data_IF_316505369015
#
_entry.id   IF_316505369015
#
_cell.length_a   1.000
_cell.length_b   1.000
_cell.length_c   1.000
_cell.angle_alpha   90.00
_cell.angle_beta   90.00
_cell.angle_gamma   90.00
#
_symmetry.space_group_name_H-M   'P 1'
#
loop_
_entity.id
_entity.type
_entity.pdbx_description
1 polymer ?
#
# COMPACT_ATOMS: atom_id res chain seq x y z
N UNK A 1 6.30 -2.62 -43.94
CA UNK A 1 6.12 -3.98 -42.85
C UNK A 1 7.13 -3.28 -42.09
N UNK A 2 8.24 -3.20 -42.32
CA UNK A 2 9.41 -2.94 -41.30
C UNK A 2 9.95 -2.03 -40.23
N UNK A 3 8.93 -0.83 -41.28
CA UNK A 3 9.59 0.24 -40.48
C UNK A 3 7.87 1.01 -39.22
N UNK A 4 6.63 0.33 -39.23
CA UNK A 4 5.71 0.20 -38.19
C UNK A 4 5.72 -1.22 -37.31
N UNK A 5 6.68 -1.73 -37.36
CA UNK A 5 7.00 -3.02 -36.39
C UNK A 5 7.77 -1.86 -35.32
N UNK A 6 9.25 -1.61 -36.05
CA UNK A 6 10.15 -0.78 -35.08
C UNK A 6 9.35 0.37 -34.26
N UNK A 7 8.24 1.25 -35.36
CA UNK A 7 7.64 2.46 -34.42
C UNK A 7 7.18 1.37 -32.87
N UNK A 8 6.29 0.68 -33.46
CA UNK A 8 5.42 -0.16 -32.44
C UNK A 8 6.77 -0.18 -31.02
N UNK A 9 7.65 -0.84 -31.27
CA UNK A 9 8.60 -1.51 -30.50
C UNK A 9 9.12 -0.20 -29.61
N UNK A 10 9.30 0.88 -30.61
CA UNK A 10 9.89 2.05 -29.77
C UNK A 10 8.73 3.14 -29.14
N UNK A 11 7.76 2.80 -29.59
CA UNK A 11 6.67 3.58 -28.45
C UNK A 11 6.38 2.40 -26.72
N UNK A 12 6.28 1.28 -27.11
CA UNK A 12 6.26 0.12 -26.23
C UNK A 12 7.65 0.50 -25.31
N UNK A 13 8.39 0.58 -25.61
CA UNK A 13 9.65 0.49 -24.46
C UNK A 13 9.64 1.87 -24.38
N UNK A 14 9.32 3.46 -24.87
CA UNK A 14 8.71 4.51 -24.16
C UNK A 14 8.15 4.65 -23.11
N UNK A 15 7.01 3.69 -22.90
CA UNK A 15 5.44 3.84 -22.22
C UNK A 15 6.23 2.76 -20.66
N UNK A 16 7.04 1.44 -20.89
CA UNK A 16 7.72 0.79 -19.97
C UNK A 16 8.90 1.72 -19.18
N UNK A 17 9.61 2.70 -20.08
CA UNK A 17 10.23 3.34 -19.24
C UNK A 17 9.77 4.38 -18.11
N UNK A 18 8.89 4.99 -19.08
CA UNK A 18 7.98 5.40 -17.93
C UNK A 18 7.27 5.52 -17.07
N UNK A 19 6.51 4.19 -17.19
CA UNK A 19 6.12 3.06 -15.89
C UNK A 19 7.32 2.91 -14.41
N UNK A 20 8.20 2.37 -15.63
CA UNK A 20 10.02 2.54 -14.78
C UNK A 20 10.13 3.37 -13.71
N UNK A 21 10.26 4.57 -14.36
CA UNK A 21 10.67 5.97 -13.67
C UNK A 21 9.58 6.51 -12.81
N UNK A 22 8.64 6.36 -13.34
CA UNK A 22 7.50 6.62 -12.20
C UNK A 22 7.07 5.64 -10.63
N UNK A 23 7.39 4.48 -11.32
CA UNK A 23 7.55 3.60 -9.85
C UNK A 23 9.10 3.96 -9.17
N UNK A 24 10.12 4.44 -9.27
CA UNK A 24 11.64 5.14 -9.09
C UNK A 24 11.22 5.88 -7.92
N UNK A 25 9.93 6.98 -8.86
CA UNK A 25 9.93 8.28 -8.04
C UNK A 25 9.29 8.03 -6.63
N UNK A 26 7.94 7.07 -6.95
CA UNK A 26 7.31 6.59 -6.31
C UNK A 26 8.02 6.23 -4.39
N UNK A 27 8.91 5.12 -4.91
CA UNK A 27 10.02 4.96 -4.21
C UNK A 27 10.57 5.92 -3.59
N UNK A 28 11.06 6.57 -3.83
CA UNK A 28 11.58 7.74 -3.29
C UNK A 28 11.11 8.54 -2.34
N UNK A 29 9.74 8.85 -2.76
CA UNK A 29 8.67 9.50 -2.37
C UNK A 29 8.30 8.72 -0.76
N UNK A 30 8.24 7.08 -0.78
CA UNK A 30 8.02 6.67 0.30
C UNK A 30 9.55 6.62 1.42
N UNK A 31 10.13 6.31 0.98
CA UNK A 31 11.56 7.12 1.52
C UNK A 31 11.81 8.49 1.98
N UNK A 32 11.37 9.35 1.53
CA UNK A 32 11.05 11.31 1.86
C UNK A 32 10.32 11.05 3.07
N UNK A 33 9.24 10.21 3.31
CA UNK A 33 8.15 10.51 3.98
C UNK A 33 8.38 10.46 5.22
N UNK A 34 7.95 11.70 6.33
CA UNK A 34 8.42 11.51 7.93
C UNK A 34 7.37 10.80 8.32
N UNK A 35 5.92 10.77 7.84
CA UNK A 35 5.39 9.36 8.70
C UNK A 35 4.58 8.55 8.21
N UNK A 36 3.63 7.77 8.67
CA UNK A 36 2.56 7.15 7.67
C UNK A 36 2.00 7.92 7.48
N UNK A 37 1.03 9.12 8.13
CA UNK A 37 -0.08 9.88 7.22
C UNK A 37 0.21 10.09 5.95
N UNK A 38 1.42 10.82 6.17
CA UNK A 38 1.78 11.66 4.95
C UNK A 38 2.18 10.29 3.66
N UNK A 39 2.56 9.18 4.22
CA UNK A 39 2.73 8.14 3.32
C UNK A 39 1.05 7.57 2.35
N UNK A 40 0.15 7.37 3.47
CA UNK A 40 -1.25 7.31 3.42
C UNK A 40 -2.00 8.25 2.16
N UNK A 41 -1.17 9.57 2.30
CA UNK A 41 -2.10 10.44 1.50
C UNK A 41 -1.20 11.30 0.08
N UNK A 42 0.09 11.18 0.45
CA UNK A 42 0.68 11.77 -0.24
C UNK A 42 1.02 10.80 -2.03
N UNK A 43 1.32 9.41 -1.63
CA UNK A 43 1.43 8.33 -2.37
C UNK A 43 0.74 8.09 -3.40
N UNK A 44 -0.84 8.56 -2.61
CA UNK A 44 -1.62 7.99 -3.43
C UNK A 44 -1.82 8.62 -5.03
N UNK A 45 -1.59 9.73 -5.09
CA UNK A 45 -1.76 10.21 -7.00
C UNK A 45 -0.54 9.49 -7.55
N UNK A 46 0.25 9.40 -7.52
CA UNK A 46 1.47 8.26 -7.89
C UNK A 46 1.31 7.10 -8.08
N UNK A 47 0.88 6.23 -7.25
CA UNK A 47 0.36 4.81 -7.36
C UNK A 47 -0.73 5.14 -8.45
N UNK A 48 -1.88 5.84 -8.06
CA UNK A 48 -3.41 6.05 -8.68
C UNK A 48 -2.82 6.13 -10.57
N UNK A 49 -1.62 7.15 -10.57
CA UNK A 49 -1.38 7.23 -11.93
C UNK A 49 -0.17 6.04 -13.04
N UNK A 50 0.49 5.32 -11.70
CA UNK A 50 1.28 4.28 -12.54
C UNK A 50 0.44 2.92 -12.92
N UNK A 51 -0.43 2.69 -12.17
CA UNK A 51 -1.80 1.63 -12.34
C UNK A 51 -2.53 2.12 -13.16
N UNK A 52 -2.94 3.04 -13.43
CA UNK A 52 -4.30 3.58 -14.35
C UNK A 52 -5.54 3.42 -13.44
N UNK A 53 -5.59 3.44 -12.04
CA UNK A 53 -6.57 3.40 -10.93
C UNK A 53 -7.58 4.69 -11.04
N UNK A 54 -9.01 3.97 -10.00
CA UNK A 54 -9.84 5.06 -9.97
C UNK A 54 -9.60 5.62 -8.11
N UNK A 55 -9.03 4.02 -7.32
CA UNK A 55 -8.99 4.78 -5.85
C UNK A 55 -7.68 3.62 -5.49
N UNK A 56 -7.12 4.01 -4.38
CA UNK A 56 -6.45 3.36 -3.87
C UNK A 56 -6.54 3.36 -2.37
N UNK A 57 -6.35 1.69 -1.56
CA UNK A 57 -6.24 2.05 0.25
C UNK A 57 -4.91 1.57 0.33
N UNK A 58 -4.35 2.26 1.33
CA UNK A 58 -2.88 1.83 2.12
C UNK A 58 -3.51 1.53 3.19
N UNK A 59 -3.73 0.17 3.89
CA UNK A 59 -3.60 -0.45 5.01
C UNK A 59 -2.31 -0.23 6.26
N UNK A 60 -2.80 -0.15 7.32
CA UNK A 60 -1.37 -0.53 8.79
C UNK A 60 -2.02 -1.32 9.48
N UNK A 61 -1.32 -2.13 10.15
CA UNK A 61 -1.70 -3.09 10.83
C UNK A 61 -1.60 -2.63 12.43
N UNK A 62 -3.02 -2.23 13.02
CA UNK A 62 -2.81 -2.17 14.73
C UNK A 62 -2.89 -3.43 15.08
N UNK A 63 -1.71 -4.01 15.62
CA UNK A 63 -1.50 -5.41 16.19
C UNK A 63 -1.95 -5.51 17.38
N UNK A 64 -2.41 -4.52 18.53
CA UNK A 64 -3.07 -4.56 19.81
C UNK A 64 -4.71 -4.88 19.22
N UNK A 65 -5.11 -4.83 18.05
CA UNK A 65 -6.46 -4.82 18.08
C UNK A 65 -6.83 -6.03 17.02
N UNK A 66 -5.83 -6.51 16.60
CA UNK A 66 -5.88 -7.47 15.35
C UNK A 66 -6.23 -6.98 14.09
N UNK A 67 -6.15 -5.65 14.05
CA UNK A 67 -7.05 -4.93 13.02
C UNK A 67 -6.16 -4.27 12.26
N UNK A 68 -6.55 -3.78 10.65
CA UNK A 68 -6.01 -3.05 9.99
C UNK A 68 -6.48 -1.90 9.55
N UNK A 69 -5.87 -0.58 9.29
CA UNK A 69 -6.67 0.85 9.40
C UNK A 69 -6.27 1.94 8.33
N UNK A 70 -6.75 2.64 7.67
CA UNK A 70 -6.58 3.34 6.54
C UNK A 70 -7.11 4.64 6.84
N UNK A 71 -6.78 5.66 6.14
CA UNK A 71 -6.80 7.01 6.46
C UNK A 71 -6.97 7.47 5.27
N UNK A 72 -8.21 8.48 5.06
CA UNK A 72 -8.24 9.17 3.74
C UNK A 72 -9.21 10.80 4.34
N UNK A 73 -8.49 11.74 2.94
CA UNK A 73 -9.48 12.77 3.28
C UNK A 73 -10.11 13.00 3.04
N UNK A 74 -11.40 13.38 3.32
CA UNK A 74 -12.94 13.84 3.37
C UNK A 74 -13.36 14.98 3.28
N UNK A 75 -13.14 15.87 2.47
CA UNK A 75 -13.08 17.36 2.39
C UNK A 75 -12.00 17.82 3.42
N UNK A 76 -11.90 18.56 3.94
CA UNK A 76 -11.21 18.66 5.23
C UNK A 76 -10.82 17.88 6.22
N UNK A 77 -11.47 16.87 6.54
CA UNK A 77 -11.47 15.94 7.42
C UNK A 77 -10.86 14.62 7.28
N UNK A 78 -9.25 14.20 7.73
CA UNK A 78 -9.49 12.98 7.71
C UNK A 78 -10.18 12.14 8.56
N UNK A 79 -10.24 10.96 7.73
CA UNK A 79 -11.50 9.96 8.02
C UNK A 79 -10.85 8.46 8.23
N UNK A 80 -10.86 7.55 8.82
CA UNK A 80 -10.44 6.40 9.61
C UNK A 80 -11.40 5.09 8.68
N UNK A 81 -11.25 3.88 8.07
CA UNK A 81 -11.20 2.88 8.21
C UNK A 81 -10.62 2.12 8.56
N UNK A 82 -11.45 1.20 9.73
CA UNK A 82 -10.74 -0.22 10.18
C UNK A 82 -11.50 -1.25 9.95
N UNK A 83 -10.82 -2.44 9.50
CA UNK A 83 -11.28 -3.84 9.08
C UNK A 83 -10.35 -4.53 9.80
N UNK A 84 -11.22 -6.06 10.32
CA UNK A 84 -10.68 -6.61 10.93
C UNK A 84 -9.80 -8.09 10.35
N UNK A 85 -8.15 -8.40 11.02
CA UNK A 85 -7.86 -9.42 10.12
C UNK A 85 -8.48 -10.57 10.46
N UNK A 86 -9.07 -10.98 9.76
CA UNK A 86 -10.05 -12.32 8.90
C UNK A 86 -10.23 -12.50 7.75
N UNK A 87 -10.64 -13.60 6.90
CA UNK A 87 -10.86 -13.93 5.93
C UNK A 87 -12.52 -13.30 5.57
N UNK A 88 -13.19 -12.19 6.63
CA UNK A 88 -14.55 -12.04 5.98
C UNK A 88 -14.24 -10.63 5.27
N UNK A 89 -13.61 -9.93 4.47
CA UNK A 89 -13.13 -9.62 3.69
C UNK A 89 -11.83 -9.59 2.90
N UNK A 90 -11.55 -8.56 2.00
CA UNK A 90 -10.70 -9.04 0.80
C UNK A 90 -9.33 -8.35 1.47
N UNK A 91 -9.45 -7.24 2.17
CA UNK A 91 -8.43 -6.54 2.93
C UNK A 91 -8.01 -7.30 4.20
N UNK A 92 -8.87 -8.20 4.93
CA UNK A 92 -8.56 -9.01 6.13
C UNK A 92 -7.66 -9.72 5.59
N UNK A 93 -8.44 -10.87 4.43
CA UNK A 93 -7.53 -11.90 3.80
C UNK A 93 -6.97 -12.11 3.51
N UNK A 94 -6.22 -10.85 2.80
CA UNK A 94 -4.79 -11.27 2.38
C UNK A 94 -4.06 -10.72 3.75
N UNK A 95 -3.94 -9.92 4.90
CA UNK A 95 -3.70 -9.47 5.84
C UNK A 95 -3.22 -11.32 6.64
N UNK A 96 -4.55 -11.64 6.88
CA UNK A 96 -4.70 -12.94 7.51
C UNK A 96 -3.71 -14.03 6.71
N UNK A 97 -3.70 -14.21 5.69
CA UNK A 97 -2.83 -15.23 4.75
C UNK A 97 -1.50 -14.60 3.76
N UNK A 98 -1.24 -13.53 3.77
CA UNK A 98 -0.11 -13.00 3.33
C UNK A 98 -0.08 -13.33 2.14
N UNK A 99 -1.16 -13.82 0.97
CA UNK A 99 -1.33 -13.82 -0.10
C UNK A 99 -2.17 -12.44 -1.09
N UNK A 100 -1.95 -12.77 -2.26
CA UNK A 100 -1.79 -11.75 -3.17
C UNK A 100 -3.19 -12.03 -3.88
N UNK A 101 -4.05 -10.95 -4.32
CA UNK A 101 -5.53 -11.27 -4.31
C UNK A 101 -5.46 -10.51 -5.57
N UNK A 102 -6.01 -10.92 -7.03
CA UNK A 102 -6.17 -10.69 -8.09
C UNK A 102 -8.06 -10.63 -8.72
N UNK A 103 -8.79 -9.73 -8.35
CA UNK A 103 -10.55 -10.06 -8.70
C UNK A 103 -10.72 -9.25 -9.66
N UNK A 104 -11.63 -9.65 -10.81
CA UNK A 104 -12.35 -9.15 -11.51
C UNK A 104 -13.52 -8.03 -11.10
N UNK A 105 -14.26 -8.50 -10.38
CA UNK A 105 -15.63 -8.56 -9.70
C UNK A 105 -16.00 -8.80 -8.83
N UNK A 106 -15.68 -7.49 -7.30
CA UNK A 106 -15.56 -8.04 -5.98
C UNK A 106 -17.25 -7.95 -5.70
N UNK A 107 -18.55 -8.34 -6.53
CA UNK A 107 -19.75 -8.40 -6.24
C UNK A 107 -20.01 -9.77 -7.03
N UNK A 108 -19.17 -10.40 -7.13
CA UNK A 108 -19.05 -11.96 -7.87
C UNK A 108 -18.72 -13.01 -6.65
N UNK A 109 -19.97 -13.52 -6.09
CA UNK A 109 -19.90 -14.12 -4.43
C UNK A 109 -19.12 -15.23 -5.46
N UNK A 110 -19.24 -15.80 -6.45
CA UNK A 110 -18.39 -17.18 -6.76
C UNK A 110 -17.22 -17.24 -7.29
N UNK A 111 -16.63 -15.77 -7.67
CA UNK A 111 -15.13 -15.76 -7.86
C UNK A 111 -14.87 -15.74 -6.36
N UNK A 112 -15.41 -14.98 -5.43
CA UNK A 112 -15.19 -14.56 -4.23
C UNK A 112 -14.61 -15.74 -3.61
N UNK A 113 -15.70 -17.18 -3.65
CA UNK A 113 -15.81 -18.13 -3.02
C UNK A 113 -14.62 -19.34 -3.43
N UNK A 114 -14.07 -19.25 -4.73
CA UNK A 114 -12.87 -19.98 -5.38
C UNK A 114 -11.71 -19.43 -4.93
N UNK A 115 -11.41 -18.42 -4.35
CA UNK A 115 -10.32 -18.22 -3.24
C UNK A 115 -10.61 -18.41 -1.91
N UNK A 116 -11.49 -18.02 -1.19
CA UNK A 116 -11.50 -18.66 0.34
C UNK A 116 -13.19 -18.76 0.29
N UNK A 117 -13.60 -19.90 0.99
CA UNK A 117 -14.85 -19.79 1.37
C UNK A 117 -15.17 -18.99 1.84
N UNK A 118 -14.91 -18.33 3.13
CA UNK A 118 -15.36 -17.13 4.01
C UNK A 118 -15.32 -15.75 3.14
N UNK A 119 -14.68 -15.47 2.03
CA UNK A 119 -14.30 -14.28 1.46
C UNK A 119 -15.77 -13.34 1.01
N UNK A 120 -15.90 -12.53 1.59
CA UNK A 120 -17.11 -11.53 1.31
C UNK A 120 -16.65 -10.52 1.04
N UNK A 121 -17.48 -9.38 0.09
CA UNK A 121 -16.69 -8.32 0.24
C UNK A 121 -18.25 -7.27 0.57
N UNK A 122 -17.28 -6.49 1.51
CA UNK A 122 -18.22 -5.97 2.26
C UNK A 122 -18.62 -4.42 1.38
N UNK A 123 -20.23 -4.33 1.29
CA UNK A 123 -20.67 -3.23 0.43
C UNK A 123 -20.89 -1.80 1.38
N UNK A 124 -20.94 -1.86 2.89
CA UNK A 124 -21.21 -0.89 3.57
C UNK A 124 -20.02 0.42 2.78
N UNK A 125 -18.90 0.01 2.70
CA UNK A 125 -18.19 1.40 2.44
C UNK A 125 -18.82 1.70 1.47
N UNK A 126 -19.01 1.03 -0.17
CA UNK A 126 -19.02 1.43 -1.32
C UNK A 126 -20.58 2.07 -1.08
N UNK A 127 -21.81 1.46 -0.40
CA UNK A 127 -22.38 2.55 0.34
C UNK A 127 -22.67 3.84 0.81
N UNK A 128 -21.91 3.82 1.74
CA UNK A 128 -21.68 5.38 2.13
C UNK A 128 -20.78 6.20 1.48
N UNK A 129 -19.75 5.90 0.37
CA UNK A 129 -19.20 6.83 -0.03
C UNK A 129 -19.96 6.72 -1.38
N UNK A 130 -20.67 6.10 -2.23
CA UNK A 130 -21.05 6.09 -3.28
C UNK A 130 -20.06 5.69 -4.70
N UNK A 131 -18.65 5.41 -3.70
CA UNK A 131 -18.16 4.52 -4.80
C UNK A 131 -18.34 3.24 -5.32
N UNK A 132 -18.11 2.23 -6.21
CA UNK A 132 -18.56 1.14 -6.97
C UNK A 132 -16.78 0.35 -6.53
N UNK A 133 -16.66 -0.46 -6.15
CA UNK A 133 -15.46 -1.34 -6.20
C UNK A 133 -15.72 -2.96 -7.15
N UNK A 134 -14.94 -2.71 -8.49
CA UNK A 134 -15.28 -3.95 -9.02
C UNK A 134 -14.52 -4.62 -9.34
N UNK A 135 -13.27 -4.25 -9.49
CA UNK A 135 -11.79 -4.34 -9.77
C UNK A 135 -10.93 -4.32 -8.65
N UNK A 136 -10.39 -5.66 -7.70
CA UNK A 136 -9.20 -5.24 -6.79
C UNK A 136 -7.97 -6.53 -7.55
N UNK A 137 -7.26 -5.33 -6.98
CA UNK A 137 -6.09 -6.03 -7.09
C UNK A 137 -5.22 -5.62 -5.35
N UNK A 138 -4.63 -6.41 -4.85
CA UNK A 138 -4.40 -6.10 -3.30
C UNK A 138 -3.12 -7.28 -3.18
N UNK A 139 -2.34 -6.86 -2.36
CA UNK A 139 -0.91 -7.25 -1.72
C UNK A 139 -0.88 -7.08 -0.37
N UNK A 140 -0.40 -8.27 0.42
CA UNK A 140 0.11 -7.72 1.83
C UNK A 140 1.54 -7.11 1.77
N UNK A 141 1.70 -6.46 2.64
CA UNK A 141 2.59 -5.25 3.01
C UNK A 141 3.37 -6.08 4.04
N UNK A 142 5.23 -6.24 4.20
CA UNK A 142 5.63 -6.96 4.96
C UNK A 142 7.20 -6.46 5.09
N UNK A 143 7.55 -6.23 6.25
CA UNK A 143 8.99 -6.45 6.58
C UNK A 143 9.23 -7.44 7.21
N UNK A 144 10.48 -8.26 6.90
CA UNK A 144 11.15 -9.37 7.35
C UNK A 144 9.97 -10.60 8.42
N UNK A 145 8.96 -10.79 7.15
CA UNK A 145 7.89 -12.18 7.51
C UNK A 145 6.94 -11.31 8.37
N UNK A 146 7.28 -10.17 8.47
CA UNK A 146 6.03 -9.61 9.52
C UNK A 146 5.22 -8.76 8.75
N UNK A 147 3.90 -9.22 8.88
CA UNK A 147 2.54 -8.14 8.07
C UNK A 147 3.03 -6.46 9.09
N UNK A 148 3.14 -5.93 8.02
CA UNK A 148 2.88 -4.32 8.34
C UNK A 148 1.57 -3.29 7.62
N UNK A 149 1.13 -4.21 6.50
CA UNK A 149 -0.09 -4.22 5.74
C UNK A 149 -0.43 -4.12 4.97
N UNK A 150 -1.57 -3.53 4.51
CA UNK A 150 -1.84 -3.83 2.49
C UNK A 150 -2.39 -3.32 1.89
N UNK A 151 -1.98 -3.06 0.75
CA UNK A 151 -2.10 -2.66 -0.52
C UNK A 151 -3.11 -2.36 -1.42
N UNK A 152 -3.58 -1.95 -1.14
CA UNK A 152 -4.66 -2.19 -2.11
C UNK A 152 -4.87 -1.16 -3.64
N UNK A 153 -5.42 -1.51 -4.80
CA UNK A 153 -5.43 -0.77 -5.87
C UNK A 153 -7.27 -1.48 -6.28
N UNK A 154 -7.67 -0.30 -6.08
CA UNK A 154 -9.50 -0.47 -6.34
C UNK A 154 -9.82 0.26 -8.44
N UNK A 155 -10.59 -0.55 -9.29
CA UNK A 155 -10.98 -0.20 -10.53
C UNK A 155 -9.68 0.55 -11.25
N UNK A 156 -9.53 -0.59 -12.51
CA UNK A 156 -8.87 -0.30 -13.46
C UNK A 156 -9.57 0.79 -14.46
N UNK A 157 -8.79 1.96 -14.88
CA UNK A 157 -9.08 2.89 -15.77
C UNK A 157 -9.19 2.25 -17.08
N UNK A 158 -9.90 2.69 -18.29
CA UNK A 158 -10.14 1.66 -19.56
C UNK A 158 -10.64 0.29 -19.24
N UNK A 159 -9.87 -0.11 -19.94
CA UNK A 159 -10.26 -1.69 -20.54
C UNK A 159 -10.85 -2.28 -19.05
N UNK A 160 -11.87 -3.12 -19.54
CA UNK A 160 -12.33 -4.13 -18.46
C UNK A 160 -11.13 -5.51 -18.38
N UNK A 161 -10.77 -6.27 -17.35
CA UNK A 161 -10.12 -6.95 -17.41
C UNK A 161 -9.50 -7.76 -15.45
N UNK A 162 -9.09 -8.23 -15.92
CA UNK A 162 -7.61 -8.21 -14.54
C UNK A 162 -6.67 -7.90 -15.04
N UNK A 163 -6.24 -7.01 -13.44
CA UNK A 163 -4.73 -6.28 -13.49
C UNK A 163 -3.53 -7.17 -13.80
N UNK A 164 -2.45 -7.12 -14.81
CA UNK A 164 -1.53 -7.61 -15.99
C UNK A 164 -0.52 -8.24 -14.20
N UNK A 165 0.03 -9.24 -15.35
CA UNK A 165 1.31 -9.60 -13.93
C UNK A 165 2.51 -8.62 -13.92
N UNK A 166 2.45 -7.45 -15.09
CA UNK A 166 3.90 -6.27 -14.31
C UNK A 166 2.93 -5.84 -13.21
N UNK A 167 1.49 -5.25 -13.50
CA UNK A 167 0.83 -4.22 -12.31
C UNK A 167 0.99 -5.43 -10.81
N UNK A 168 0.75 -6.54 -10.72
CA UNK A 168 1.03 -7.63 -9.88
C UNK A 168 2.16 -7.53 -9.69
N UNK A 169 3.72 -7.14 -10.68
CA UNK A 169 5.10 -6.53 -9.90
C UNK A 169 5.34 -5.38 -9.41
N UNK A 170 4.56 -4.69 -9.78
CA UNK A 170 4.86 -3.13 -9.33
C UNK A 170 3.77 -2.88 -8.10
N UNK A 171 2.84 -3.40 -7.72
CA UNK A 171 2.83 -3.45 -6.61
C UNK A 171 2.99 -4.42 -5.54
N UNK A 172 3.76 -5.84 -5.77
CA UNK A 172 4.72 -6.30 -4.90
C UNK A 172 6.26 -5.29 -4.86
N UNK A 173 6.35 -4.69 -5.51
CA UNK A 173 7.60 -3.87 -5.31
C UNK A 173 7.28 -2.63 -4.38
N UNK A 174 6.46 -1.98 -4.44
CA UNK A 174 5.79 -0.99 -3.62
C UNK A 174 5.70 -1.73 -2.26
N UNK A 175 4.99 -2.22 -2.42
CA UNK A 175 4.77 -3.15 -0.86
C UNK A 175 5.92 -3.43 -0.54
N UNK A 176 6.85 -3.92 -1.16
CA UNK A 176 8.18 -3.62 -0.08
C UNK A 176 9.00 -3.19 0.26
N UNK A 177 8.50 -2.08 -0.17
CA UNK A 177 9.45 -0.36 -0.24
C UNK A 177 8.34 0.05 1.25
N UNK A 178 7.02 -0.09 0.62
CA UNK A 178 6.17 0.45 2.08
C UNK A 178 6.21 -0.46 2.98
N UNK A 179 6.86 -1.81 2.88
CA UNK A 179 6.77 -2.88 4.45
C UNK A 179 8.43 -1.93 5.28
N UNK A 180 9.55 -1.57 4.67
CA UNK A 180 10.82 -1.22 5.10
C UNK A 180 10.34 0.36 5.63
N UNK A 181 9.69 1.12 5.09
CA UNK A 181 9.08 2.68 5.78
C UNK A 181 8.53 2.18 6.66
N UNK A 182 7.23 1.44 6.67
CA UNK A 182 6.05 1.40 8.11
C UNK A 182 6.68 0.74 9.29
N UNK A 183 8.02 -0.37 9.20
CA UNK A 183 8.21 -0.96 9.84
C UNK A 183 9.17 0.16 11.20
N UNK A 184 10.13 0.80 9.85
CA UNK A 184 11.01 2.41 10.76
C UNK A 184 10.28 3.20 11.33
N UNK A 185 8.87 3.61 11.03
CA UNK A 185 8.20 4.51 11.44
C UNK A 185 7.33 3.59 12.52
N UNK A 186 7.09 2.78 12.84
CA UNK A 186 6.87 1.46 14.28
C UNK A 186 7.93 2.10 15.27
N UNK A 187 8.77 1.35 14.59
CA UNK A 187 10.46 1.87 15.54
C UNK A 187 10.54 3.05 16.07
N UNK A 188 10.27 4.05 15.27
CA UNK A 188 10.51 5.38 15.63
C UNK A 188 9.09 6.16 16.79
N UNK A 189 8.05 5.46 16.80
CA UNK A 189 7.18 5.85 17.40
C UNK A 189 6.78 4.79 19.05
N UNK A 190 7.94 3.25 18.58
CA UNK A 190 7.54 2.77 19.84
C UNK A 190 8.88 2.95 20.71
N UNK A 191 9.98 3.94 20.03
CA UNK A 191 11.06 4.86 20.62
C UNK A 191 10.34 5.72 21.95
N UNK A 192 10.33 5.24 22.95
CA UNK A 192 10.03 5.90 23.92
C UNK A 192 10.19 7.57 24.10
N UNK A 193 9.55 8.26 24.09
CA UNK A 193 9.69 9.76 24.03
C UNK A 193 10.54 10.46 25.00
N UNK A 194 11.95 10.87 24.95
CA UNK A 194 12.76 10.52 25.95
C UNK A 194 13.17 11.50 25.91
N UNK A 195 13.51 12.75 27.49
CA UNK A 195 14.00 13.83 27.30
C UNK A 195 15.23 14.34 26.42
N UNK A 196 15.87 13.27 25.58
CA UNK A 196 16.84 13.72 24.57
C UNK A 196 16.30 13.91 23.32
N UNK A 197 14.89 13.55 23.01
CA UNK A 197 14.62 13.72 21.73
C UNK A 197 14.57 15.23 21.04
N UNK A 198 14.80 16.06 22.10
CA UNK A 198 14.65 17.53 21.95
C UNK A 198 15.94 17.84 21.01
N UNK A 199 17.01 16.99 21.72
CA UNK A 199 18.46 17.16 21.29
C UNK A 199 18.73 16.27 20.20
N UNK A 200 18.38 15.30 19.67
CA UNK A 200 18.49 14.50 18.00
C UNK A 200 17.23 15.69 17.02
N UNK A 201 16.25 15.76 17.45
CA UNK A 201 15.65 16.70 16.52
C UNK A 201 16.28 18.19 16.48
N UNK A 202 17.07 18.72 16.91
CA UNK A 202 17.51 19.73 16.91
C UNK A 202 19.31 19.78 16.09
N UNK A 203 19.89 18.11 15.74
CA UNK A 203 20.96 18.17 15.62
C UNK A 203 22.39 17.79 16.96
N UNK A 204 21.98 18.42 18.19
CA UNK A 204 22.49 18.30 19.33
C UNK A 204 23.42 16.97 19.39
N UNK A 205 22.49 15.94 19.03
CA UNK A 205 22.88 14.59 19.48
C UNK A 205 22.87 13.72 18.58
N UNK A 206 24.24 12.82 18.08
CA UNK A 206 23.58 11.82 16.93
C UNK A 206 23.09 10.57 17.78
N UNK A 207 22.62 9.51 17.10
CA UNK A 207 21.87 8.76 17.08
C UNK A 207 22.60 7.59 17.71
N UNK A 208 23.68 7.32 17.14
CA UNK A 208 24.87 6.67 17.62
C UNK A 208 25.29 6.97 18.43
N UNK A 209 25.66 7.68 19.03
CA UNK A 209 26.23 8.00 20.80
C UNK A 209 25.28 8.05 21.94
N UNK A 210 23.91 7.78 21.20
CA UNK A 210 23.17 6.81 22.31
C UNK A 210 22.92 5.66 22.72
N UNK A 211 23.03 4.60 21.57
CA UNK A 211 22.60 3.17 21.72
C UNK A 211 24.22 2.66 22.37
N UNK A 212 25.70 3.41 22.16
CA UNK A 212 26.69 3.47 22.25
C UNK A 212 26.90 3.41 24.41
N UNK A 213 25.91 4.18 24.84
CA UNK A 213 26.08 4.96 26.03
C UNK A 213 25.34 3.35 26.90
N UNK A 214 24.23 2.59 26.59
CA UNK A 214 23.24 1.71 27.24
C UNK A 214 24.25 0.15 26.96
N UNK A 215 25.14 0.06 25.91
CA UNK A 215 26.21 -0.62 26.38
C UNK A 215 27.20 -0.70 27.46
N UNK A 216 27.83 0.15 27.72
CA UNK A 216 28.52 0.64 28.80
C UNK A 216 27.47 0.50 30.32
N UNK A 217 26.94 -0.28 30.81
CA UNK A 217 26.07 0.22 31.95
C UNK A 217 26.05 -1.43 32.19
#
# INVERSE_FOLDING_TARGET
>A
MTDQIKDKDITTLEELLQQRKALLDITNRIHAAQNIKQILVDLKDGILNLFSAHSITIYVVDRPRNEIFSMFLAGAQVKEIRVPINNKSISGHVANTGKVINIIDAYDIEELKKIDKELAFDLSWDKKTGFRTKQILAAPIFHNKTLMGVLQILNKKGEPGKFTEDEKGFLQEISDVLGVAFFNQERYTRRRKTRFDYLISHDLLKEDDLDSAWEDS
#
